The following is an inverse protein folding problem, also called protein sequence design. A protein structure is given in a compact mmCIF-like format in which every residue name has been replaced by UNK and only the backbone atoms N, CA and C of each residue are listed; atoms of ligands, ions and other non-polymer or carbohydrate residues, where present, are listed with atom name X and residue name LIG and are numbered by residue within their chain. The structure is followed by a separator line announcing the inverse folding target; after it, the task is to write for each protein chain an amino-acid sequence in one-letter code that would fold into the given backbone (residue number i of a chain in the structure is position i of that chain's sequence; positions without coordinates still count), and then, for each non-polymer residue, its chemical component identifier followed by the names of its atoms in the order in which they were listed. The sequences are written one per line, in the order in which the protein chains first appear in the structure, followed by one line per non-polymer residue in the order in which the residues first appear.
data_IF_130622294947
#
_entry.id   IF_130622294947
#
_cell.length_a   1.000
_cell.length_b   1.000
_cell.length_c   1.000
_cell.angle_alpha   90.00
_cell.angle_beta   90.00
_cell.angle_gamma   90.00
#
_symmetry.space_group_name_H-M   'P 1'
#
loop_
_entity.id
_entity.type
_entity.pdbx_description
1 polymer ?
#
# COMPACT_ATOMS: atom_id res chain seq x y z
N UNK A 1 -5.66 -6.15 -13.53
CA UNK A 1 -7.34 -6.14 -12.85
C UNK A 1 -7.35 -4.13 -13.55
N UNK A 2 -8.44 -4.25 -13.88
CA UNK A 2 -9.27 -3.30 -14.36
C UNK A 2 -8.79 -2.11 -13.62
N UNK A 3 -9.23 -1.22 -14.33
CA UNK A 3 -8.92 0.41 -13.62
C UNK A 3 -9.87 1.06 -13.61
N UNK A 4 -9.97 1.26 -12.31
CA UNK A 4 -11.54 1.63 -12.21
C UNK A 4 -11.33 3.08 -10.97
N UNK A 5 -12.73 3.91 -11.08
CA UNK A 5 -12.59 5.08 -11.15
C UNK A 5 -13.25 5.76 -9.86
N UNK A 6 -13.26 6.25 -8.98
CA UNK A 6 -14.17 6.22 -7.72
C UNK A 6 -15.25 7.30 -8.24
N UNK A 7 -16.65 7.06 -7.60
CA UNK A 7 -17.32 8.17 -8.33
C UNK A 7 -18.24 8.58 -6.89
N UNK A 8 -18.30 9.63 -6.47
CA UNK A 8 -19.35 10.08 -5.19
C UNK A 8 -20.44 10.26 -6.52
N UNK A 9 -21.54 10.86 -5.66
CA UNK A 9 -23.08 11.03 -5.87
C UNK A 9 -23.14 11.53 -7.74
N UNK A 10 -22.47 12.43 -7.33
CA UNK A 10 -22.18 13.46 -8.89
C UNK A 10 -20.77 13.90 -8.87
N UNK A 11 -19.78 13.07 -8.51
CA UNK A 11 -18.26 13.78 -9.22
C UNK A 11 -17.23 12.38 -9.40
N UNK A 12 -17.17 12.61 -10.35
CA UNK A 12 -15.76 11.45 -10.77
C UNK A 12 -14.61 11.68 -10.36
N UNK A 13 -13.42 11.67 -9.43
CA UNK A 13 -12.15 12.09 -9.02
C UNK A 13 -11.25 11.30 -9.99
N UNK A 14 -10.20 11.85 -10.64
CA UNK A 14 -9.34 11.18 -11.34
C UNK A 14 -8.13 11.18 -10.60
N UNK A 15 -8.16 11.95 -9.62
CA UNK A 15 -6.82 12.44 -8.23
C UNK A 15 -6.26 11.06 -7.78
N UNK A 16 -5.29 10.80 -7.73
CA UNK A 16 -4.68 9.84 -6.94
C UNK A 16 -3.52 9.73 -6.60
N UNK A 17 -3.26 8.53 -5.52
CA UNK A 17 -1.77 9.10 -4.78
C UNK A 17 -1.02 7.81 -4.72
N UNK A 18 0.05 8.27 -5.05
CA UNK A 18 1.27 7.35 -5.49
C UNK A 18 1.93 7.50 -3.66
N UNK A 19 1.82 6.17 -3.31
CA UNK A 19 2.13 6.12 -1.94
C UNK A 19 3.23 4.99 -1.44
N UNK A 20 4.25 5.73 -0.48
CA UNK A 20 5.63 4.37 -0.37
C UNK A 20 5.61 4.57 0.77
N UNK A 21 5.45 3.08 1.48
CA UNK A 21 6.42 2.88 3.31
C UNK A 21 7.60 1.83 3.34
N UNK A 22 7.90 1.52 4.26
CA UNK A 22 9.24 0.32 4.24
C UNK A 22 8.61 0.09 5.50
N UNK A 23 9.50 -1.08 5.44
CA UNK A 23 9.40 -2.05 6.73
C UNK A 23 10.47 -1.33 8.30
N UNK A 24 10.05 -1.73 9.02
CA UNK A 24 11.05 -1.23 10.03
C UNK A 24 12.67 -1.42 10.15
N UNK A 25 13.50 -0.55 10.04
CA UNK A 25 14.72 -0.38 9.87
C UNK A 25 15.49 -0.71 8.19
N UNK A 26 13.68 -0.49 7.30
CA UNK A 26 14.06 -0.83 6.04
C UNK A 26 14.54 -2.24 5.69
N UNK A 27 14.30 -3.53 6.22
CA UNK A 27 15.04 -4.70 6.47
C UNK A 27 14.19 -5.18 4.85
N UNK A 28 15.28 -5.92 4.45
CA UNK A 28 15.09 -6.46 3.12
C UNK A 28 14.21 -7.93 3.16
N UNK A 29 13.19 -7.56 3.64
CA UNK A 29 12.12 -8.85 4.62
C UNK A 29 10.45 -9.14 2.94
N UNK A 30 10.51 -8.35 2.54
CA UNK A 30 9.76 -8.37 1.77
C UNK A 30 9.64 -9.08 0.77
N UNK A 31 9.66 -10.49 0.90
CA UNK A 31 10.22 -11.51 0.02
C UNK A 31 9.49 -12.87 -0.15
N UNK A 32 9.50 -13.62 -1.39
CA UNK A 32 8.85 -14.79 -1.14
C UNK A 32 7.56 -15.17 -0.57
N UNK A 33 7.63 -16.16 0.08
CA UNK A 33 5.89 -16.12 0.78
C UNK A 33 5.49 -15.15 1.30
N UNK A 34 6.16 -14.47 2.25
CA UNK A 34 6.09 -13.12 2.47
C UNK A 34 5.02 -12.21 2.25
N UNK A 35 5.98 -11.56 1.08
CA UNK A 35 5.71 -10.74 -0.05
C UNK A 35 4.21 -11.60 -0.72
N UNK A 36 3.91 -12.52 -1.15
CA UNK A 36 2.59 -13.25 -1.79
C UNK A 36 1.80 -13.30 -0.94
N UNK A 37 1.69 -13.23 0.12
CA UNK A 37 0.85 -12.78 1.88
C UNK A 37 0.42 -11.61 2.05
N UNK A 38 1.48 -10.58 2.07
CA UNK A 38 1.37 -9.10 1.95
C UNK A 38 0.33 -8.29 1.03
N UNK A 39 0.91 -9.09 -0.23
CA UNK A 39 -0.34 -8.70 -1.60
C UNK A 39 -1.37 -8.78 -1.02
N UNK A 40 -1.67 -10.45 -1.06
CA UNK A 40 -3.53 -10.47 -0.47
C UNK A 40 -3.82 -9.88 0.14
N UNK A 41 -3.38 -9.22 1.71
CA UNK A 41 -3.91 -8.46 2.70
C UNK A 41 -4.03 -7.40 2.24
N UNK A 42 -3.03 -6.74 1.58
CA UNK A 42 -3.04 -5.45 1.17
C UNK A 42 -4.48 -4.99 -0.20
N UNK A 43 -4.37 -6.20 -0.95
CA UNK A 43 -5.54 -6.54 -1.76
C UNK A 43 -7.17 -6.54 -0.98
N UNK A 44 -7.07 -7.79 -0.20
CA UNK A 44 -8.19 -7.80 0.65
C UNK A 44 -8.60 -6.39 1.41
N UNK A 45 -7.65 -5.49 1.95
CA UNK A 45 -8.06 -4.27 2.85
C UNK A 45 -8.54 -3.93 1.84
N UNK A 46 -8.16 -3.11 0.49
CA UNK A 46 -8.44 -2.43 -0.15
C UNK A 46 -10.01 -2.63 -1.09
N UNK A 47 -9.99 -3.70 -1.05
CA UNK A 47 -11.46 -4.31 -1.82
C UNK A 47 -12.31 -4.42 -0.52
N UNK A 48 -12.11 -4.77 0.43
CA UNK A 48 -13.14 -4.30 1.84
C UNK A 48 -13.66 -2.83 2.32
N UNK A 49 -12.59 -2.02 1.97
CA UNK A 49 -13.03 -0.65 2.32
C UNK A 49 -13.45 0.16 1.10
N UNK A 50 -13.83 -0.66 0.06
CA UNK A 50 -13.90 -0.47 -1.37
C UNK A 50 -13.21 0.74 -2.04
N UNK A 51 -12.29 1.03 -1.69
CA UNK A 51 -11.34 2.19 -2.16
C UNK A 51 -10.88 1.18 -3.51
N UNK A 52 -10.32 1.83 -4.77
CA UNK A 52 -10.10 1.81 -6.09
C UNK A 52 -8.80 2.33 -5.91
N UNK A 53 -7.45 0.80 -6.58
CA UNK A 53 -6.33 0.83 -6.72
C UNK A 53 -5.84 0.32 -7.71
N UNK A 54 -5.21 0.84 -8.13
CA UNK A 54 -4.59 0.87 -9.81
C UNK A 54 -3.25 0.11 -9.82
N UNK A 55 -2.20 0.04 -9.31
CA UNK A 55 -0.95 -0.65 -9.10
C UNK A 55 -0.39 -0.52 -7.51
N UNK A 56 -0.15 -1.91 -7.48
CA UNK A 56 0.76 -2.48 -6.79
C UNK A 56 1.79 -3.10 -6.66
N UNK A 57 3.29 -2.73 -5.78
CA UNK A 57 4.22 -2.97 -6.14
C UNK A 57 5.06 -3.28 -4.50
N UNK A 58 6.04 -4.67 -4.53
CA UNK A 58 6.23 -4.77 -3.78
C UNK A 58 7.81 -5.33 -4.02
N UNK A 59 8.61 -4.45 -3.03
CA UNK A 59 9.84 -4.37 -3.23
C UNK A 59 10.33 -5.06 -2.04
N UNK A 60 11.91 -5.64 -2.00
CA UNK A 60 11.80 -6.31 -0.78
C UNK A 60 12.35 -5.59 0.22
N UNK A 61 12.40 -4.18 0.05
CA UNK A 61 12.55 -3.03 1.68
C UNK A 61 11.66 -1.53 1.15
N UNK A 62 10.35 -1.72 0.52
CA UNK A 62 9.78 -0.63 0.48
C UNK A 62 8.64 -0.96 -0.53
N UNK A 63 7.33 -0.80 -0.45
CA UNK A 63 6.11 -1.10 -1.31
C UNK A 63 5.47 0.26 -1.99
N UNK A 64 5.13 -0.06 -3.16
CA UNK A 64 4.68 1.18 -4.24
C UNK A 64 2.97 1.18 -3.74
N UNK A 65 2.13 2.01 -3.66
CA UNK A 65 0.92 1.72 -3.98
C UNK A 65 0.39 3.11 -5.19
N UNK A 66 -0.34 3.11 -5.98
CA UNK A 66 -0.84 3.61 -6.56
C UNK A 66 -2.74 3.89 -6.30
N UNK A 67 -3.25 4.51 -5.33
CA UNK A 67 -4.84 4.61 -5.02
C UNK A 67 -5.23 5.41 -4.98
N UNK A 68 -6.65 5.60 -5.80
CA UNK A 68 -7.16 6.67 -6.10
C UNK A 68 -7.90 7.45 -5.17
N UNK A 69 -8.02 8.86 -4.83
CA UNK A 69 -8.47 9.29 -3.83
C UNK A 69 -10.13 9.24 -3.49
N UNK A 70 -10.16 9.07 -2.00
CA UNK A 70 -11.34 9.02 -1.54
C UNK A 70 -11.45 10.06 -0.64
N UNK A 71 -12.48 10.66 -0.74
CA UNK A 71 -12.70 11.91 0.14
C UNK A 71 -13.74 11.92 0.95
N UNK A 72 -14.26 10.65 1.24
CA UNK A 72 -14.23 9.94 3.00
C UNK A 72 -13.58 9.89 3.74
N UNK A 73 -12.15 10.05 3.77
CA UNK A 73 -11.25 9.31 4.56
C UNK A 73 -9.62 9.94 3.85
N UNK A 74 -9.03 10.17 5.09
CA UNK A 74 -7.47 10.88 4.77
C UNK A 74 -6.87 9.90 4.50
N UNK A 75 -5.75 10.69 3.78
CA UNK A 75 -4.60 9.57 3.37
C UNK A 75 -4.04 9.23 4.75
N UNK A 76 -3.80 9.75 5.52
CA UNK A 76 -3.11 9.26 6.27
C UNK A 76 -3.95 8.18 7.55
N UNK A 77 -5.04 7.87 7.66
CA UNK A 77 -6.47 7.53 7.98
C UNK A 77 -5.93 5.78 7.14
N UNK A 78 -6.05 6.28 5.77
CA UNK A 78 -5.86 4.93 4.93
C UNK A 78 -4.62 4.45 5.14
N UNK A 79 -3.09 4.84 5.14
CA UNK A 79 -2.52 4.32 5.59
C UNK A 79 -2.66 3.56 6.78
N UNK A 80 -3.00 3.48 8.18
CA UNK A 80 -2.91 3.78 9.31
C UNK A 80 -3.73 2.56 9.29
N UNK A 81 -4.57 2.22 8.26
CA UNK A 81 -5.23 0.96 8.14
C UNK A 81 -4.58 -0.31 7.56
N UNK A 82 -3.82 0.52 6.38
CA UNK A 82 -3.45 -0.86 5.45
C UNK A 82 -2.23 -0.92 6.33
N UNK A 83 -1.27 -0.48 7.17
CA UNK A 83 -0.15 -0.72 7.57
C UNK A 83 -0.71 -1.61 8.90
N UNK A 84 -1.87 -1.09 9.62
CA UNK A 84 -2.24 -2.06 11.12
C UNK A 84 -2.79 -3.22 10.47
N UNK A 85 -3.53 -3.44 9.69
CA UNK A 85 -4.20 -4.63 9.01
C UNK A 85 -2.93 -5.57 8.21
N UNK A 86 -2.54 -5.65 8.02
CA UNK A 86 -1.03 -6.23 7.51
C UNK A 86 -0.08 -6.72 8.46
N UNK A 87 0.33 -5.58 9.43
CA UNK A 87 1.37 -5.59 10.23
C UNK A 87 0.97 -7.10 11.16
N UNK A 88 -0.40 -6.84 11.84
CA UNK A 88 -0.65 -7.68 12.64
C UNK A 88 -0.32 -9.32 12.39
N UNK A 89 -0.73 -9.44 10.87
CA UNK A 89 -1.19 -10.94 10.43
C UNK A 89 0.22 -11.15 9.71
N UNK A 90 0.58 -10.45 9.41
CA UNK A 90 2.44 -11.03 8.64
C UNK A 90 3.02 -11.08 10.32
N UNK A 91 3.14 -10.90 10.60
CA UNK A 91 4.03 -10.81 12.28
C UNK A 91 3.43 -11.89 13.28
N UNK A 92 1.84 -12.59 13.03
CA UNK A 92 1.42 -13.68 13.34
C UNK A 92 1.78 -15.28 12.65
N UNK A 93 1.75 -15.00 11.18
CA UNK A 93 2.40 -16.06 10.36
C UNK A 93 3.29 -16.57 9.98
N UNK A 94 4.65 -14.91 10.37
CA UNK A 94 5.99 -15.26 10.21
C UNK A 94 6.97 -14.46 11.55
N UNK A 95 6.71 -15.57 12.51
CA UNK A 95 7.22 -15.74 13.74
C UNK A 95 8.74 -15.18 13.84
N UNK A 96 9.28 -15.51 12.91
CA UNK A 96 10.80 -15.19 12.88
C UNK A 96 10.82 -13.99 12.90
N UNK A 97 9.90 -13.34 12.56
CA UNK A 97 10.26 -11.54 12.26
C UNK A 97 10.40 -11.02 13.92
N UNK A 98 10.27 -11.97 14.98
CA UNK A 98 10.11 -11.45 16.53
C UNK A 98 11.90 -10.75 16.46
N UNK A 99 13.21 -11.47 15.45
CA UNK A 99 14.23 -11.71 16.08
C UNK A 99 14.65 -10.10 16.03
N UNK A 100 14.30 -9.44 15.49
CA UNK A 100 14.42 -7.78 14.69
C UNK A 100 13.17 -7.21 14.88
N UNK A 101 12.00 -7.81 15.13
CA UNK A 101 10.99 -6.57 15.23
C UNK A 101 10.81 -6.50 16.90
N UNK A 102 11.01 -7.06 17.74
CA UNK A 102 11.32 -6.73 18.89
C UNK A 102 9.83 -6.23 19.67
N UNK A 103 9.11 -6.96 19.06
CA UNK A 103 7.76 -6.99 19.57
C UNK A 103 7.45 -5.37 19.22
N UNK A 104 8.07 -4.52 18.13
CA UNK A 104 7.71 -3.51 17.40
C UNK A 104 6.78 -3.47 16.04
N UNK A 105 6.32 -2.40 15.54
CA UNK A 105 5.65 -2.80 14.31
C UNK A 105 6.35 -3.38 13.04
N UNK A 106 5.97 -3.93 12.43
CA UNK A 106 6.24 -4.09 11.27
C UNK A 106 6.64 -3.23 9.94
N UNK A 107 6.45 -1.99 10.35
CA UNK A 107 6.59 -0.99 9.72
C UNK A 107 6.65 0.42 9.98
N UNK A 108 8.06 1.37 9.09
CA UNK A 108 8.08 2.41 9.99
C UNK A 108 7.57 3.04 10.05
N UNK A 109 7.75 4.31 10.72
CA UNK A 109 7.27 5.06 10.73
C UNK A 109 6.93 6.34 9.70
N UNK A 110 5.98 6.72 9.19
CA UNK A 110 5.37 7.43 8.16
C UNK A 110 5.17 6.57 7.50
N UNK A 111 5.64 7.87 6.09
CA UNK A 111 5.30 7.30 4.57
C UNK A 111 5.23 8.30 3.65
N UNK A 112 5.73 8.11 2.55
CA UNK A 112 5.85 8.79 1.19
C UNK A 112 4.42 9.26 0.87
N UNK A 113 3.87 10.07 -0.09
CA UNK A 113 2.92 10.14 -0.68
C UNK A 113 2.95 11.71 -1.44
N UNK A 114 2.01 11.67 -2.33
CA UNK A 114 2.26 12.58 -3.68
C UNK A 114 0.81 12.54 -4.91
N UNK A 115 0.17 13.20 -4.52
CA UNK A 115 -0.66 13.21 -5.93
C UNK A 115 -0.40 13.36 -7.18
N UNK A 116 -1.02 12.59 -8.15
CA UNK A 116 -1.09 12.37 -9.24
C UNK A 116 -1.92 12.53 -10.08
N UNK A 117 -1.44 13.72 -10.94
CA UNK A 117 -2.91 14.01 -12.28
C UNK A 117 -3.02 12.84 -13.09
N UNK A 118 -4.10 12.36 -14.60
CA UNK A 118 -4.15 11.77 -14.94
C UNK A 118 -3.07 11.74 -16.06
N UNK A 119 -2.24 12.77 -16.15
CA UNK A 119 -1.37 12.94 -17.06
C UNK A 119 0.25 12.17 -16.62
N UNK A 120 0.31 12.60 -15.27
CA UNK A 120 1.86 12.14 -14.51
C UNK A 120 1.53 10.19 -14.38
N UNK A 121 -0.09 10.07 -13.89
CA UNK A 121 0.32 8.65 -13.69
C UNK A 121 0.18 7.30 -14.52
N UNK A 122 0.40 7.67 -16.05
CA UNK A 122 1.20 7.02 -16.82
C UNK A 122 2.63 6.59 -16.95
N UNK A 123 3.40 7.46 -16.02
CA UNK A 123 4.66 7.88 -16.04
C UNK A 123 5.06 7.26 -14.23
N UNK A 124 4.45 6.98 -13.32
CA UNK A 124 4.10 6.55 -12.19
C UNK A 124 4.15 5.13 -12.24
N UNK A 125 2.89 4.81 -13.15
CA UNK A 125 2.08 3.43 -13.32
C UNK A 125 3.38 2.45 -14.06
N UNK A 126 4.44 2.94 -14.98
CA UNK A 126 5.72 3.13 -15.23
C UNK A 126 6.61 1.64 -14.50
N UNK A 127 6.58 3.49 -13.78
CA UNK A 127 8.01 3.47 -12.98
C UNK A 127 8.15 1.95 -11.98
N UNK A 128 6.20 1.89 -11.31
CA UNK A 128 6.41 0.80 -10.78
C UNK A 128 6.77 -0.70 -11.23
N UNK A 129 5.63 -0.72 -12.60
CA UNK A 129 6.08 -1.97 -13.30
C UNK A 129 6.99 -2.24 -13.67
N UNK A 130 8.31 -1.38 -13.40
CA UNK A 130 9.70 -1.48 -13.54
C UNK A 130 10.64 -1.77 -13.03
N UNK A 131 10.12 -1.89 -11.44
CA UNK A 131 10.68 -2.32 -10.49
C UNK A 131 10.69 -3.83 -10.05
#
# INVERSE_FOLDING_TARGET
MEKKYWSGSQTKHRVKYHIVWTPKYRKRILDGKLAERLKELLEECIEVNRWAMDEISIQKDHIHLLIQFVPSISISEMVQILKGGTSRVIREEFPELKEFLWGSSLWADGYFVESVGSFEENIIQKYIQNQ
#
